data_IF_519814634243
#
_entry.id   IF_519814634243
#
_cell.length_a   1.000
_cell.length_b   1.000
_cell.length_c   1.000
_cell.angle_alpha   90.00
_cell.angle_beta   90.00
_cell.angle_gamma   90.00
#
_symmetry.space_group_name_H-M   'P 1'
#
loop_
_entity.id
_entity.type
_entity.pdbx_description
1 polymer ?
#
# COMPACT_ATOMS: atom_id res chain seq x y z
N UNK A 1 4.59 18.47 17.18
CA UNK A 1 4.27 16.97 17.00
C UNK A 1 4.61 16.47 15.61
N UNK A 2 5.18 15.00 15.46
CA UNK A 2 5.68 14.35 14.19
C UNK A 2 4.34 13.85 13.49
N UNK A 3 4.49 13.38 12.63
CA UNK A 3 3.68 12.59 11.79
C UNK A 3 4.59 11.95 10.44
N UNK A 4 4.38 10.52 9.79
CA UNK A 4 4.68 9.98 8.85
C UNK A 4 4.05 9.77 7.79
N UNK A 5 4.59 9.74 6.72
CA UNK A 5 4.26 9.39 5.13
C UNK A 5 5.00 8.19 4.76
N UNK A 6 3.71 7.28 4.18
CA UNK A 6 4.60 5.85 3.62
C UNK A 6 4.05 5.88 1.94
N UNK A 7 4.72 5.77 1.35
CA UNK A 7 4.76 5.98 -0.15
C UNK A 7 5.13 4.64 -1.16
N UNK A 8 4.28 4.02 -1.51
CA UNK A 8 4.79 3.06 -2.41
C UNK A 8 5.65 3.41 -3.31
N UNK A 9 6.87 2.52 -3.78
CA UNK A 9 7.87 2.66 -4.92
C UNK A 9 7.43 2.48 -5.96
N UNK A 10 7.46 3.66 -6.53
CA UNK A 10 7.03 3.48 -8.01
C UNK A 10 7.92 4.00 -9.52
N UNK A 11 8.68 4.44 -8.85
CA UNK A 11 9.97 5.31 -10.41
C UNK A 11 11.10 3.91 -9.45
N UNK A 12 11.54 3.19 -10.67
CA UNK A 12 12.76 2.00 -10.44
C UNK A 12 14.03 2.94 -11.21
N UNK A 13 14.15 4.06 -11.82
CA UNK A 13 14.98 4.89 -12.66
C UNK A 13 16.30 4.83 -12.08
N UNK A 14 17.58 3.98 -12.09
CA UNK A 14 18.90 4.26 -11.92
C UNK A 14 18.67 2.87 -10.25
N UNK A 15 17.77 2.08 -9.96
CA UNK A 15 17.92 1.68 -9.06
C UNK A 15 18.25 0.28 -9.72
N UNK A 16 19.52 -0.71 -9.74
CA UNK A 16 19.60 -1.84 -10.23
C UNK A 16 19.39 -3.31 -9.41
N UNK A 17 18.40 -2.77 -8.50
CA UNK A 17 17.97 -4.14 -7.69
C UNK A 17 16.38 -4.47 -7.98
N UNK A 18 15.92 -3.31 -8.12
CA UNK A 18 14.34 -2.99 -7.83
C UNK A 18 13.78 -2.67 -9.33
N UNK A 19 12.94 -3.40 -9.96
CA UNK A 19 12.05 -2.77 -11.22
C UNK A 19 10.77 -2.86 -10.81
N UNK A 20 9.81 -2.00 -11.66
CA UNK A 20 8.29 -2.49 -12.00
C UNK A 20 7.91 -3.57 -11.79
N UNK A 21 8.54 -4.55 -12.14
CA UNK A 21 8.25 -5.74 -12.13
C UNK A 21 8.43 -6.65 -10.90
N UNK A 22 9.33 -6.36 -9.71
CA UNK A 22 9.11 -7.05 -8.56
C UNK A 22 8.51 -5.98 -7.76
N UNK A 23 8.11 -4.57 -7.83
CA UNK A 23 7.55 -3.68 -7.14
C UNK A 23 5.71 -4.37 -7.31
N UNK A 24 5.04 -4.62 -8.48
CA UNK A 24 4.22 -4.83 -8.70
C UNK A 24 3.83 -6.86 -8.40
N UNK A 25 4.75 -7.55 -8.31
CA UNK A 25 4.61 -8.74 -7.33
C UNK A 25 4.62 -8.63 -6.32
N UNK A 26 5.77 -7.41 -5.58
CA UNK A 26 5.62 -6.94 -4.39
C UNK A 26 4.11 -7.13 -3.36
N UNK A 27 3.76 -6.16 -4.30
CA UNK A 27 2.36 -5.34 -3.62
C UNK A 27 1.40 -6.28 -4.42
N UNK A 28 1.12 -6.70 -5.52
CA UNK A 28 -0.03 -7.75 -6.28
C UNK A 28 -0.88 -6.87 -7.04
N UNK A 29 -1.76 -7.64 -7.10
CA UNK A 29 -2.76 -7.26 -8.12
C UNK A 29 -4.27 -6.84 -7.00
N UNK A 30 -5.00 -5.61 -7.31
CA UNK A 30 -5.80 -5.83 -6.61
C UNK A 30 -7.54 -5.91 -7.12
N UNK A 31 -8.62 -6.36 -6.89
CA UNK A 31 -9.73 -6.05 -7.69
C UNK A 31 -10.93 -6.19 -6.76
N UNK A 32 -11.34 -5.47 -7.04
CA UNK A 32 -13.28 -5.13 -6.56
C UNK A 32 -14.55 -4.88 -6.92
N UNK A 33 -15.18 -5.53 -6.87
CA UNK A 33 -16.61 -5.42 -7.53
C UNK A 33 -15.96 -5.41 -9.08
N UNK A 34 -15.42 -6.46 -9.47
CA UNK A 34 -15.18 -6.52 -10.84
C UNK A 34 -13.89 -5.45 -11.63
N UNK A 35 -14.09 -4.25 -10.67
CA UNK A 35 -12.59 -3.78 -11.19
C UNK A 35 -11.18 -4.02 -10.81
N UNK A 36 -10.68 -3.99 -11.74
CA UNK A 36 -8.99 -4.38 -11.78
C UNK A 36 -8.51 -2.67 -11.22
N UNK A 37 -7.06 -3.01 -10.60
CA UNK A 37 -6.28 -1.70 -10.16
C UNK A 37 -4.76 -2.08 -10.06
N UNK A 38 -4.24 -1.40 -11.13
CA UNK A 38 -4.12 0.34 -11.54
C UNK A 38 -5.21 0.29 -12.64
N UNK A 39 -5.97 -0.78 -13.96
CA UNK A 39 -6.21 -0.46 -15.25
C UNK A 39 -7.15 0.85 -15.05
N UNK A 40 -8.32 0.63 -13.76
CA UNK A 40 -9.51 1.43 -13.61
C UNK A 40 -9.16 2.65 -13.08
N UNK A 41 -9.75 3.81 -13.70
CA UNK A 41 -9.57 5.03 -13.98
C UNK A 41 -9.72 5.71 -12.62
N UNK A 42 -10.57 4.81 -11.63
CA UNK A 42 -10.72 5.93 -10.35
C UNK A 42 -9.46 5.16 -9.15
N UNK A 43 -8.40 5.11 -9.08
CA UNK A 43 -7.49 4.56 -8.65
C UNK A 43 -8.20 4.98 -6.99
N UNK A 44 -9.53 5.17 -6.48
CA UNK A 44 -9.84 5.80 -5.14
C UNK A 44 -11.05 5.09 -4.96
N UNK A 45 -11.69 4.66 -5.65
CA UNK A 45 -13.09 4.25 -5.98
C UNK A 45 -13.20 2.39 -5.10
N UNK A 46 -13.70 3.00 -3.74
CA UNK A 46 -14.18 1.32 -3.10
C UNK A 46 -13.86 1.34 -1.71
N UNK A 47 -13.14 2.13 -1.48
CA UNK A 47 -12.98 1.74 0.31
C UNK A 47 -14.60 2.07 0.85
N UNK A 48 -15.63 2.26 0.32
CA UNK A 48 -16.46 2.74 0.45
C UNK A 48 -18.08 1.54 0.21
N UNK A 49 -17.40 0.61 -0.40
CA UNK A 49 -17.92 -0.74 -1.03
C UNK A 49 -17.95 -2.03 -0.01
N UNK A 50 -19.02 -2.63 0.38
CA UNK A 50 -18.66 -3.47 1.54
C UNK A 50 -18.00 -4.85 0.84
N UNK A 51 -17.59 -5.01 -0.17
CA UNK A 51 -17.43 -6.08 -0.89
C UNK A 51 -15.54 -5.76 -0.29
N UNK A 52 -15.00 -7.32 -0.09
CA UNK A 52 -13.77 -7.87 0.36
C UNK A 52 -12.80 -7.05 -0.60
N UNK A 53 -11.62 -6.72 -0.35
CA UNK A 53 -10.54 -6.62 -1.25
C UNK A 53 -10.25 -7.91 -1.97
N UNK A 54 -10.25 -7.66 -3.58
CA UNK A 54 -9.78 -9.26 -4.15
C UNK A 54 -8.15 -8.98 -4.14
N UNK A 55 -7.11 -10.05 -3.96
CA UNK A 55 -5.52 -9.36 -4.06
C UNK A 55 -5.31 -11.09 -5.13
N UNK A 56 -4.17 -10.74 -6.06
CA UNK A 56 -3.92 -11.56 -6.81
C UNK A 56 -2.10 -11.71 -6.61
N UNK A 57 -1.16 -12.50 -6.42
CA UNK A 57 -0.19 -12.03 -5.81
C UNK A 57 0.76 -13.39 -5.76
N UNK A 58 2.16 -13.22 -5.70
CA UNK A 58 3.44 -14.52 -5.75
C UNK A 58 3.52 -14.61 -4.39
N UNK A 59 3.86 -15.38 -4.13
CA UNK A 59 4.07 -16.14 -2.49
C UNK A 59 5.62 -16.27 -1.90
N UNK A 60 5.70 -16.18 -2.68
CA UNK A 60 7.75 -16.62 -2.37
C UNK A 60 8.08 -15.35 -1.68
N UNK A 61 7.43 -14.28 -1.75
CA UNK A 61 8.01 -13.55 -0.66
C UNK A 61 6.22 -12.98 -0.24
N UNK A 62 6.02 -13.55 0.75
CA UNK A 62 5.07 -12.72 1.98
C UNK A 62 5.11 -11.55 3.10
N UNK A 63 4.36 -10.40 2.31
CA UNK A 63 5.26 -9.54 2.99
C UNK A 63 4.42 -9.11 4.30
N UNK A 64 4.52 -8.12 5.30
CA UNK A 64 3.58 -7.95 6.35
C UNK A 64 2.47 -6.93 5.88
N UNK A 65 3.40 -5.94 5.55
CA UNK A 65 3.08 -5.30 4.89
C UNK A 65 2.50 -4.68 3.26
N UNK A 66 1.79 -4.75 2.23
CA UNK A 66 1.98 -4.35 0.83
C UNK A 66 0.72 -3.09 0.45
N UNK A 67 1.07 -3.08 -0.90
CA UNK A 67 -0.23 -1.91 -1.33
C UNK A 67 -0.94 -2.23 -2.73
N UNK A 68 -1.61 -3.21 -3.00
CA UNK A 68 -1.50 -3.08 -3.86
C UNK A 68 -2.38 -2.00 -4.65
N UNK A 69 -2.01 -1.50 -5.53
CA UNK A 69 -2.70 -0.02 -6.06
C UNK A 69 -2.69 0.87 -4.95
N UNK A 70 -3.94 1.27 -4.39
CA UNK A 70 -4.00 2.28 -3.54
C UNK A 70 -4.68 1.90 -2.24
N UNK A 71 -4.43 0.56 -1.83
CA UNK A 71 -4.89 0.12 -1.03
C UNK A 71 -3.59 -0.61 -0.10
N UNK A 72 -4.02 -0.02 1.58
CA UNK A 72 -3.02 -0.16 2.59
C UNK A 72 -3.93 -2.17 3.18
N UNK A 73 -2.39 -3.05 2.63
CA UNK A 73 -2.86 -4.39 3.24
C UNK A 73 -2.06 -4.73 4.55
N UNK A 74 -2.34 -5.66 5.65
CA UNK A 74 -1.36 -5.88 6.50
C UNK A 74 -2.24 -7.13 6.48
N UNK A 75 -0.87 -7.97 7.38
CA UNK A 75 -0.79 -9.18 7.65
C UNK A 75 -1.87 -9.34 9.46
N UNK A 76 -1.91 -10.39 9.76
CA UNK A 76 -3.02 -10.22 10.65
C UNK A 76 -2.55 -9.91 12.32
N UNK A 77 -1.05 -9.77 12.32
CA UNK A 77 0.05 -9.19 13.52
C UNK A 77 -0.16 -7.82 13.71
N UNK A 78 -1.08 -7.29 13.02
CA UNK A 78 -1.37 -5.71 13.16
C UNK A 78 -2.84 -5.33 13.56
N UNK A 79 -3.27 -6.49 13.06
CA UNK A 79 -4.92 -6.51 13.04
C UNK A 79 -5.66 -5.97 14.72
N UNK A 80 -5.15 -6.30 16.02
CA UNK A 80 -5.58 -6.22 16.92
C UNK A 80 -4.88 -4.41 17.03
N UNK A 81 -3.52 -4.13 17.59
CA UNK A 81 -3.42 -2.77 17.44
C UNK A 81 -3.47 -1.64 17.04
N UNK A 82 -4.02 -2.24 15.20
CA UNK A 82 -4.93 -1.50 14.62
C UNK A 82 -6.37 -0.89 14.83
N UNK A 83 -7.10 -2.17 15.69
CA UNK A 83 -8.02 -1.88 15.87
C UNK A 83 -8.93 -0.91 16.99
N UNK A 84 -7.28 -0.65 17.71
CA UNK A 84 -7.85 0.45 18.82
C UNK A 84 -7.86 1.58 18.76
N UNK A 85 -7.15 2.14 17.05
CA UNK A 85 -6.92 3.27 16.39
C UNK A 85 -8.51 4.12 16.34
N UNK A 86 -8.85 5.42 16.20
CA UNK A 86 -10.21 5.88 16.09
C UNK A 86 -10.09 5.74 14.50
N UNK A 87 -11.33 5.83 14.36
CA UNK A 87 -12.03 6.25 12.60
C UNK A 87 -10.97 5.15 11.52
N UNK A 88 -10.61 3.71 11.62
CA UNK A 88 -10.16 2.39 10.96
C UNK A 88 -11.24 1.92 10.59
N UNK A 89 -11.27 1.11 9.53
CA UNK A 89 -12.11 -0.20 9.27
C UNK A 89 -10.76 -1.08 8.62
N UNK A 90 -11.24 -2.32 9.70
CA UNK A 90 -10.40 -3.29 8.95
C UNK A 90 -11.16 -4.20 8.28
N UNK A 91 -10.90 -4.51 7.04
CA UNK A 91 -12.22 -5.32 6.28
C UNK A 91 -10.82 -6.68 5.82
N UNK A 92 -11.66 -7.63 5.50
CA UNK A 92 -10.70 -8.77 5.49
C UNK A 92 -10.33 -9.00 3.90
N UNK A 93 -9.31 -9.35 3.71
CA UNK A 93 -8.80 -9.80 2.53
C UNK A 93 -9.19 -10.81 1.92
N UNK A 94 -9.87 -11.34 0.54
CA UNK A 94 -9.50 -12.00 0.19
C UNK A 94 -8.63 -12.55 -1.14
N UNK A 95 -7.33 -13.43 -1.43
CA UNK A 95 -6.23 -13.62 -2.07
C UNK A 95 -7.49 -14.64 -3.05
N UNK A 96 -7.57 -14.19 -4.26
CA UNK A 96 -8.11 -14.75 -5.39
C UNK A 96 -7.71 -15.14 -6.50
N UNK A 97 -5.93 -15.16 -6.23
CA UNK A 97 -5.05 -15.97 -7.16
C UNK A 97 -3.45 -15.63 -5.87
N UNK A 98 -2.98 -17.30 -6.06
CA UNK A 98 -1.20 -17.10 -5.49
C UNK A 98 -0.58 -18.33 -6.85
N UNK A 99 0.12 -17.29 -7.25
CA UNK A 99 0.91 -17.85 -7.81
C UNK A 99 2.50 -18.47 -8.08
N UNK A 100 2.94 -19.42 -8.05
CA UNK A 100 4.52 -19.66 -7.95
C UNK A 100 5.48 -19.09 -8.90
N UNK A 101 5.53 -17.75 -8.91
CA UNK A 101 6.60 -17.07 -9.10
C UNK A 101 7.65 -16.77 -8.54
N UNK A 102 9.12 -17.54 -8.94
CA UNK A 102 10.13 -17.12 -8.26
C UNK A 102 10.58 -15.07 -8.69
N UNK A 103 10.49 -14.73 -7.85
CA UNK A 103 10.78 -13.27 -7.78
C UNK A 103 11.56 -13.10 -6.70
N UNK A 104 13.13 -12.45 -6.66
CA UNK A 104 13.89 -11.85 -5.56
C UNK A 104 14.04 -11.04 -5.72
N UNK A 105 14.67 -9.92 -4.76
CA UNK A 105 15.16 -8.58 -4.84
C UNK A 105 16.35 -9.10 -5.65
N UNK A 106 16.62 -8.26 -6.63
CA UNK A 106 17.75 -8.25 -7.68
C UNK A 106 17.74 -9.38 -8.42
N UNK A 107 16.67 -10.37 -8.95
CA UNK A 107 16.44 -11.17 -9.89
C UNK A 107 16.03 -10.45 -11.12
N UNK A 108 16.79 -10.76 -11.64
CA UNK A 108 16.66 -9.76 -13.33
C UNK A 108 16.40 -10.96 -14.90
N UNK A 109 16.59 -12.29 -13.56
CA UNK A 109 16.13 -13.28 -14.84
C UNK A 109 14.61 -13.64 -15.12
N UNK A 110 13.74 -13.19 -14.93
CA UNK A 110 12.49 -13.19 -15.20
C UNK A 110 12.36 -12.19 -16.87
N UNK A 111 13.09 -11.20 -17.02
CA UNK A 111 13.77 -10.93 -18.36
C UNK A 111 14.16 -11.84 -19.50
N UNK A 112 14.82 -12.30 -19.17
CA UNK A 112 14.96 -13.47 -19.89
C UNK A 112 14.03 -14.57 -20.22
N UNK A 113 13.54 -15.11 -19.24
CA UNK A 113 12.06 -16.04 -18.81
C UNK A 113 11.23 -16.00 -19.54
N UNK A 114 10.68 -14.34 -19.41
CA UNK A 114 9.56 -14.53 -19.84
C UNK A 114 9.18 -12.88 -20.91
N UNK A 115 10.30 -12.79 -21.38
CA UNK A 115 10.31 -11.18 -21.79
C UNK A 115 10.13 -10.15 -21.04
N UNK A 116 9.39 -9.14 -22.07
CA UNK A 116 9.04 -7.58 -21.83
C UNK A 116 7.44 -8.29 -21.42
N UNK A 117 7.07 -8.94 -20.30
CA UNK A 117 5.78 -9.11 -19.79
C UNK A 117 4.78 -7.89 -18.78
N UNK A 118 4.09 -7.77 -19.21
CA UNK A 118 3.51 -7.07 -18.36
C UNK A 118 3.06 -8.07 -16.45
N UNK A 119 3.74 -7.29 -15.67
CA UNK A 119 3.30 -8.31 -14.39
C UNK A 119 1.95 -8.64 -13.84
N UNK A 120 1.22 -7.79 -14.30
CA UNK A 120 -0.35 -7.79 -14.30
C UNK A 120 -0.72 -8.98 -14.83
N UNK A 121 -0.29 -8.85 -15.77
CA UNK A 121 -0.34 -9.84 -17.14
C UNK A 121 -0.18 -11.53 -16.92
N UNK A 122 0.76 -11.65 -16.42
CA UNK A 122 1.83 -12.49 -15.74
C UNK A 122 0.74 -13.17 -14.52
N UNK A 123 0.48 -12.27 -13.37
CA UNK A 123 -0.81 -12.58 -12.59
C UNK A 123 -1.84 -13.07 -13.21
N UNK A 124 -2.47 -12.32 -13.63
CA UNK A 124 -3.69 -13.08 -14.92
C UNK A 124 -3.56 -14.44 -15.35
N UNK A 125 -2.23 -15.14 -15.98
CA UNK A 125 -2.31 -16.44 -16.96
C UNK A 125 -1.77 -17.03 -15.83
N UNK A 126 -1.42 -16.89 -14.96
CA UNK A 126 -0.64 -18.40 -14.37
C UNK A 126 -1.80 -19.10 -13.09
N UNK A 127 -1.19 -19.95 -13.56
CA UNK A 127 -2.24 -20.74 -12.12
C UNK A 127 -2.19 -20.43 -10.85
N UNK A 128 -3.89 -20.54 -10.13
CA UNK A 128 -3.52 -20.63 -8.55
C UNK A 128 -2.97 -21.80 -7.99
N UNK A 129 -2.56 -21.58 -6.85
CA UNK A 129 -1.87 -22.59 -6.67
C UNK A 129 -2.45 -22.99 -4.84
N UNK A 130 -3.42 -23.46 -5.16
CA UNK A 130 -3.90 -24.22 -3.84
C UNK A 130 -3.30 -24.26 -2.31
N UNK A 131 -2.22 -24.46 -2.16
CA UNK A 131 -1.35 -24.83 -1.34
C UNK A 131 -0.87 -23.62 -0.62
N UNK A 132 -0.57 -22.97 -1.49
CA UNK A 132 -0.11 -21.10 -0.65
C UNK A 132 -1.32 -20.60 -0.40
N UNK A 133 -2.19 -20.72 -0.37
CA UNK A 133 -3.92 -20.49 0.46
C UNK A 133 -3.62 -21.02 2.03
N UNK A 134 -3.25 -21.96 2.06
CA UNK A 134 -3.16 -22.66 3.66
C UNK A 134 -1.98 -21.82 4.14
N UNK A 135 -1.36 -21.64 3.50
CA UNK A 135 0.24 -20.65 3.88
C UNK A 135 0.16 -19.38 4.02
N UNK A 136 -0.61 -18.46 3.31
CA UNK A 136 -0.32 -17.61 3.59
C UNK A 136 -1.04 -16.38 4.82
N UNK A 137 -1.83 -16.90 5.43
CA UNK A 137 -2.71 -16.43 6.61
C UNK A 137 -3.40 -15.45 6.03
N UNK A 138 -3.62 -14.77 7.29
CA UNK A 138 -4.60 -13.92 7.21
C UNK A 138 -4.32 -12.59 7.31
N UNK A 139 -5.24 -11.45 6.57
CA UNK A 139 -4.86 -10.12 5.67
C UNK A 139 -5.46 -9.45 5.95
N UNK A 140 -5.92 -8.48 6.22
CA UNK A 140 -6.63 -6.98 6.38
C UNK A 140 -6.21 -5.90 5.49
N UNK A 141 -7.33 -5.36 4.73
CA UNK A 141 -7.54 -3.67 4.30
C UNK A 141 -7.35 -3.12 5.15
N UNK A 142 -6.78 -2.01 5.54
CA UNK A 142 -6.68 -0.89 6.34
C UNK A 142 -8.16 0.46 5.55
N UNK A 143 -8.92 0.40 6.14
CA UNK A 143 -9.89 1.44 5.33
C UNK A 143 -9.70 2.65 6.13
N UNK A 144 -9.59 3.81 5.77
CA UNK A 144 -8.96 4.98 6.21
C UNK A 144 -9.68 5.90 5.25
N UNK A 145 -9.82 7.15 6.09
CA UNK A 145 -10.64 8.56 5.32
C UNK A 145 -9.70 9.07 4.81
N UNK A 146 -10.03 9.20 3.46
CA UNK A 146 -9.53 10.41 2.41
C UNK A 146 -9.23 11.51 3.11
N UNK A 147 -8.21 12.36 2.76
CA UNK A 147 -7.57 13.52 3.34
C UNK A 147 -8.95 14.65 3.02
N UNK A 148 -8.90 14.57 1.63
CA UNK A 148 -10.01 15.65 1.42
C UNK A 148 -11.72 15.38 2.35
N UNK A 149 -11.81 14.59 2.60
CA UNK A 149 -13.01 14.27 3.97
C UNK A 149 -13.14 14.45 5.15
N UNK A 150 -11.66 14.79 5.55
CA UNK A 150 -11.40 15.00 6.99
C UNK A 150 -11.21 16.48 7.10
N UNK A 151 -10.59 17.50 6.49
CA UNK A 151 -9.68 18.40 6.58
C UNK A 151 -10.68 19.45 6.91
N UNK A 152 -11.64 19.72 6.54
CA UNK A 152 -12.95 20.60 6.19
C UNK A 152 -13.28 20.91 7.83
N UNK A 153 -12.82 19.51 8.82
CA UNK A 153 -13.64 19.62 9.74
C UNK A 153 -12.56 20.08 11.26
N UNK A 154 -11.15 20.60 10.50
CA UNK A 154 -10.15 21.30 11.20
C UNK A 154 -9.89 22.38 10.88
N UNK A 155 -9.76 23.53 11.16
CA UNK A 155 -9.69 24.80 11.03
C UNK A 155 -8.30 25.30 11.27
N UNK A 156 -7.95 24.71 12.05
CA UNK A 156 -6.45 24.78 12.56
C UNK A 156 -5.60 24.03 12.42
N UNK A 157 -5.69 23.09 10.54
CA UNK A 157 -5.09 22.65 10.03
C UNK A 157 -4.38 23.53 9.22
N UNK A 158 -2.41 23.39 9.31
CA UNK A 158 -1.65 24.25 8.78
C UNK A 158 -1.36 23.26 7.65
N UNK A 159 -0.85 24.19 6.40
CA UNK A 159 -0.16 24.18 5.25
C UNK A 159 1.18 23.19 5.44
N UNK A 160 1.73 21.99 4.98
CA UNK A 160 2.45 21.26 4.93
C UNK A 160 2.82 20.54 3.78
N UNK A 161 4.43 20.85 3.54
CA UNK A 161 4.97 20.14 1.85
C UNK A 161 5.64 19.39 2.39
N UNK A 162 5.15 18.47 1.65
CA UNK A 162 5.56 16.87 1.82
C UNK A 162 6.25 16.37 0.44
N UNK A 163 7.04 14.96 0.28
CA UNK A 163 7.11 14.61 -1.19
C UNK A 163 6.37 13.23 -1.48
N UNK A 164 5.64 13.57 -2.21
CA UNK A 164 4.77 12.25 -2.84
C UNK A 164 5.48 11.25 -3.42
N UNK A 165 6.66 11.57 -4.25
CA UNK A 165 7.32 10.50 -5.19
C UNK A 165 8.17 9.91 -4.87
N UNK A 166 8.89 8.78 -5.80
CA UNK A 166 10.04 8.35 -5.28
C UNK A 166 10.83 9.23 -6.07
N UNK A 167 12.01 9.63 -5.48
CA UNK A 167 13.41 10.14 -6.16
C UNK A 167 13.63 9.07 -7.66
N UNK A 168 14.49 9.54 -8.74
CA UNK A 168 14.82 10.93 -8.85
C UNK A 168 13.98 12.35 -8.92
N UNK A 169 12.57 11.60 -9.48
CA UNK A 169 11.65 12.68 -9.63
C UNK A 169 11.13 13.38 -8.20
N UNK A 170 11.58 14.95 -7.80
CA UNK A 170 11.09 15.76 -7.05
C UNK A 170 9.46 16.14 -7.10
N UNK A 171 8.62 15.38 -6.77
CA UNK A 171 7.07 16.17 -6.58
C UNK A 171 6.80 16.32 -5.18
N UNK A 172 6.72 17.43 -4.70
CA UNK A 172 5.99 17.99 -3.90
C UNK A 172 4.51 18.35 -3.50
N UNK A 173 3.65 18.04 -2.95
CA UNK A 173 2.18 18.87 -2.33
C UNK A 173 2.30 18.73 -1.64
N UNK A 174 1.17 19.89 -1.75
CA UNK A 174 1.07 20.46 0.06
C UNK A 174 -0.37 19.69 0.78
N UNK A 175 -0.04 19.26 2.06
CA UNK A 175 -1.17 18.89 2.83
C UNK A 175 -1.47 19.77 3.64
N UNK A 176 -2.84 19.74 4.34
CA UNK A 176 -3.30 20.50 5.46
C UNK A 176 -3.54 19.66 6.66
N UNK A 177 -2.64 20.12 7.81
CA UNK A 177 -3.17 19.10 8.81
C UNK A 177 -2.64 19.50 10.20
N UNK A 178 -3.42 18.97 11.36
CA UNK A 178 -2.95 19.34 12.61
C UNK A 178 -2.99 18.53 13.76
N UNK A 179 -2.46 18.47 14.85
CA UNK A 179 -2.61 17.31 16.00
C UNK A 179 -4.05 16.72 15.89
N UNK A 180 -4.60 17.77 16.40
CA UNK A 180 -6.15 16.89 17.11
C UNK A 180 -6.58 16.21 15.27
N UNK A 181 -6.49 16.92 14.30
CA UNK A 181 -7.00 15.85 12.95
C UNK A 181 -6.41 14.29 12.82
N UNK A 182 -4.48 14.74 13.16
CA UNK A 182 -3.95 13.01 13.35
C UNK A 182 -4.31 12.54 15.15
N UNK A 183 -4.95 12.71 15.62
CA UNK A 183 -4.81 12.17 16.90
C UNK A 183 -6.84 11.55 16.64
N UNK A 184 -7.67 12.22 15.88
CA UNK A 184 -9.22 11.52 15.27
C UNK A 184 -8.61 10.37 14.20
N UNK A 185 -7.96 11.16 13.21
CA UNK A 185 -7.67 10.18 12.09
C UNK A 185 -6.53 9.86 11.94
N UNK A 186 -5.99 8.60 12.71
CA UNK A 186 -4.16 8.46 12.82
C UNK A 186 -3.61 7.47 11.37
N UNK A 187 -4.30 7.37 10.40
CA UNK A 187 -4.49 6.73 9.33
C UNK A 187 -5.12 7.56 8.14
N UNK A 188 -4.16 8.39 7.24
CA UNK A 188 -5.03 9.35 6.18
C UNK A 188 -4.76 8.73 4.80
N UNK A 189 -5.45 8.29 3.91
CA UNK A 189 -5.27 8.30 2.34
C UNK A 189 -4.84 10.08 2.07
N UNK A 190 -4.04 10.24 1.06
CA UNK A 190 -3.22 11.06 0.78
C UNK A 190 -2.97 10.84 -0.86
N UNK A 191 -3.33 10.45 -1.74
CA UNK A 191 -2.92 9.80 -3.00
C UNK A 191 -2.48 9.02 -3.08
N UNK A 192 -1.16 9.09 -3.26
CA UNK A 192 -0.16 7.90 -3.71
C UNK A 192 0.63 7.57 -2.39
N UNK A 193 0.20 8.82 -1.24
CA UNK A 193 0.79 8.09 0.19
C UNK A 193 -0.40 8.10 1.13
N UNK A 194 0.64 7.33 2.10
CA UNK A 194 -1.03 7.21 3.14
C UNK A 194 0.09 7.83 4.60
N UNK A 195 -0.84 9.15 5.41
CA UNK A 195 -0.03 9.55 5.87
C UNK A 195 -0.60 9.00 7.76
N UNK A 196 0.52 9.10 8.23
CA UNK A 196 0.32 8.34 9.80
C UNK A 196 0.79 9.50 10.69
N UNK A 197 -0.15 9.46 11.93
CA UNK A 197 0.03 9.59 13.22
C UNK A 197 1.39 8.93 13.55
N UNK A 198 2.00 9.62 14.58
CA UNK A 198 3.52 9.20 15.41
C UNK A 198 2.70 7.65 15.73
N UNK A 199 1.73 7.31 16.46
CA UNK A 199 1.34 5.97 17.93
C UNK A 199 0.57 4.55 16.29
N UNK A 200 0.26 4.68 14.88
CA UNK A 200 -0.14 4.65 13.60
C UNK A 200 1.17 3.99 13.39
N UNK A 201 2.00 4.85 12.89
CA UNK A 201 3.25 4.15 12.54
C UNK A 201 4.34 3.53 13.54
N UNK A 202 4.54 4.05 14.44
CA UNK A 202 4.90 2.65 15.60
C UNK A 202 3.86 1.38 15.78
N UNK A 203 3.12 1.01 15.20
CA UNK A 203 2.57 -0.21 14.88
C UNK A 203 3.08 -1.09 13.85
N UNK A 204 2.77 0.00 12.67
CA UNK A 204 2.95 -0.36 11.03
C UNK A 204 4.25 -0.34 10.79
N UNK A 205 5.87 -0.01 11.51
CA UNK A 205 6.85 0.38 11.62
C UNK A 205 7.69 -0.84 10.73
N UNK A 206 7.47 -1.73 11.90
CA UNK A 206 8.00 -3.08 11.58
C UNK A 206 8.08 -3.80 10.92
N UNK A 207 6.81 -3.77 9.92
CA UNK A 207 6.46 -4.62 8.48
C UNK A 207 6.68 -4.13 7.33
N UNK A 208 7.10 -2.74 7.43
CA UNK A 208 7.23 -1.59 6.17
C UNK A 208 8.56 -2.55 5.58
N UNK A 209 8.34 -2.95 4.51
CA UNK A 209 9.68 -3.19 3.84
C UNK A 209 10.28 -1.87 3.38
N UNK A 210 11.26 -1.16 3.59
CA UNK A 210 12.12 -0.36 2.87
C UNK A 210 12.53 0.03 1.68
N UNK A 211 12.65 -1.61 1.25
CA UNK A 211 12.81 -1.55 -0.47
C UNK A 211 11.89 -1.38 -1.46
N UNK A 212 10.55 -1.52 -0.71
CA UNK A 212 9.39 -1.26 -1.67
C UNK A 212 8.84 -0.01 -0.76
N UNK A 213 8.76 0.32 0.03
CA UNK A 213 7.82 1.55 0.54
C UNK A 213 9.36 2.72 0.87
N UNK A 214 8.66 4.21 0.96
CA UNK A 214 9.53 5.08 1.08
C UNK A 214 8.85 5.55 2.75
N UNK A 215 9.77 5.87 3.17
CA UNK A 215 8.91 6.24 4.50
C UNK A 215 9.62 7.87 4.98
N UNK A 216 8.92 8.87 4.70
CA UNK A 216 9.18 10.19 5.75
C UNK A 216 8.79 10.86 6.81
N UNK A 217 9.55 11.63 7.21
CA UNK A 217 9.07 12.07 8.97
C UNK A 217 9.03 13.95 8.63
N UNK A 218 7.90 14.05 9.00
CA UNK A 218 7.53 15.48 8.93
C UNK A 218 7.32 16.30 10.15
N UNK A 219 7.78 17.78 10.78
CA UNK A 219 7.24 18.39 11.99
C UNK A 219 5.89 18.81 11.91
N UNK A 220 4.95 18.34 12.41
CA UNK A 220 3.99 19.34 12.70
C UNK A 220 4.13 20.60 13.25
N UNK A 221 3.42 21.65 12.41
CA UNK A 221 3.64 22.98 13.21
C UNK A 221 2.62 23.57 13.95
#
# INVERSE_FOLDING_TARGET
>A
MKFYTITSISNFIGNPKIKTFHADMFHGLAERDGKEYPHDTIVFANTDSPSPLLISRTVRHIPDICRPSSHLVVSQRYVKELEQLPHIRLMPVTFKRLVDVDYAKGDMSWDEKWGPVDPCELLRTLADVSEFHKRIGHYSEVQCYRWRDAVEKYPTAKEITIEERTPPLQQTSVIRLSSSMLEDFPIINFGASIVLSKCAFQILSKGIDRDFFIIREYPLV
#
